data_IF_355771503434
#
_entry.id   IF_355771503434
#
_cell.length_a   1.000
_cell.length_b   1.000
_cell.length_c   1.000
_cell.angle_alpha   90.00
_cell.angle_beta   90.00
_cell.angle_gamma   90.00
#
_symmetry.space_group_name_H-M   'P 1'
#
loop_
_entity.id
_entity.type
_entity.pdbx_description
1 polymer ?
#
# COMPACT_ATOMS: atom_id res chain seq x y z
N UNK A 1 -12.10 0.46 13.08
CA UNK A 1 -11.22 1.57 14.26
C UNK A 1 -12.46 2.38 14.49
N UNK A 2 -12.55 2.82 16.36
CA UNK A 2 -13.02 3.47 16.86
C UNK A 2 -12.12 5.28 16.39
N UNK A 3 -12.96 6.09 17.15
CA UNK A 3 -12.33 7.73 17.31
C UNK A 3 -11.45 7.75 18.32
N UNK A 4 -10.90 6.68 19.10
CA UNK A 4 -9.59 7.04 19.49
C UNK A 4 -8.63 5.89 18.97
N UNK A 5 -8.28 5.44 18.09
CA UNK A 5 -7.74 4.96 16.89
C UNK A 5 -7.69 2.97 17.25
N UNK A 6 -8.81 2.71 18.21
CA UNK A 6 -8.79 1.57 18.59
C UNK A 6 -9.35 0.30 17.07
N UNK A 7 -8.08 -0.39 16.53
CA UNK A 7 -8.82 -1.96 15.47
C UNK A 7 -9.56 -2.75 16.32
N UNK A 8 -10.89 -2.91 16.26
CA UNK A 8 -11.20 -3.90 15.67
C UNK A 8 -11.36 -4.77 15.42
N UNK A 9 -10.87 -6.10 15.09
CA UNK A 9 -10.92 -6.79 14.04
C UNK A 9 -12.32 -7.83 14.05
N UNK A 10 -12.94 -7.84 13.24
CA UNK A 10 -13.88 -8.91 12.74
C UNK A 10 -13.13 -9.99 12.79
N UNK A 11 -13.55 -11.40 12.78
CA UNK A 11 -13.04 -12.45 12.31
C UNK A 11 -12.97 -12.13 10.74
N UNK A 12 -12.04 -12.46 9.95
CA UNK A 12 -11.95 -12.80 8.45
C UNK A 12 -12.98 -13.41 7.93
N UNK A 13 -13.44 -12.74 6.57
CA UNK A 13 -14.63 -13.83 5.93
C UNK A 13 -13.94 -14.12 4.66
N UNK A 14 -14.18 -15.38 4.56
CA UNK A 14 -13.99 -16.41 3.44
C UNK A 14 -14.38 -15.55 2.43
N UNK A 15 -13.22 -15.32 0.94
CA UNK A 15 -13.60 -14.66 -0.33
C UNK A 15 -13.50 -15.43 -1.04
N UNK A 16 -14.08 -16.08 -1.68
CA UNK A 16 -13.67 -16.73 -3.20
C UNK A 16 -13.65 -15.45 -4.35
N UNK A 17 -13.17 -15.83 -5.38
CA UNK A 17 -12.74 -15.11 -6.35
C UNK A 17 -14.00 -14.46 -6.93
N UNK A 18 -14.24 -13.25 -6.70
CA UNK A 18 -15.35 -12.68 -8.26
C UNK A 18 -16.53 -12.24 -7.18
N UNK A 19 -16.72 -12.46 -5.96
CA UNK A 19 -17.48 -12.01 -4.45
C UNK A 19 -17.14 -11.32 -3.56
N UNK A 20 -15.79 -10.33 -4.30
CA UNK A 20 -15.26 -9.42 -3.06
C UNK A 20 -16.33 -8.26 -2.81
N UNK A 21 -17.09 -7.83 -3.55
CA UNK A 21 -18.15 -6.72 -3.53
C UNK A 21 -19.76 -7.30 -2.66
N UNK A 22 -19.99 -8.39 -2.93
CA UNK A 22 -20.94 -8.81 -2.27
C UNK A 22 -20.91 -9.19 -0.79
N UNK A 23 -19.24 -9.66 -0.41
CA UNK A 23 -18.88 -9.79 0.95
C UNK A 23 -18.94 -8.77 1.63
N UNK A 24 -18.54 -7.23 0.66
CA UNK A 24 -18.48 -6.23 1.78
C UNK A 24 -19.93 -5.50 1.65
N UNK A 25 -20.71 -5.90 1.26
CA UNK A 25 -22.01 -5.24 1.08
C UNK A 25 -22.62 -5.87 2.69
N UNK A 26 -22.41 -7.38 2.28
CA UNK A 26 -23.36 -8.23 3.06
C UNK A 26 -22.74 -7.92 4.40
N UNK A 27 -21.15 -7.83 4.83
CA UNK A 27 -20.54 -7.06 5.92
C UNK A 27 -21.25 -5.84 6.34
N UNK A 28 -21.62 -5.00 5.42
CA UNK A 28 -21.74 -3.52 5.90
C UNK A 28 -23.03 -3.40 6.25
N UNK A 29 -23.97 -4.14 5.55
CA UNK A 29 -25.58 -4.08 5.83
C UNK A 29 -25.48 -4.72 7.13
N UNK A 30 -24.73 -6.28 7.67
CA UNK A 30 -24.89 -6.07 8.76
C UNK A 30 -24.47 -5.28 10.07
N UNK A 31 -23.71 -4.75 9.65
CA UNK A 31 -22.74 -4.03 10.71
C UNK A 31 -23.48 -2.15 10.83
N UNK A 32 -23.67 -1.39 10.08
CA UNK A 32 -24.18 -0.12 9.69
C UNK A 32 -24.95 -0.05 10.88
N UNK A 33 -26.21 -0.99 10.56
CA UNK A 33 -27.42 -0.30 11.42
C UNK A 33 -27.36 -1.08 13.00
N UNK A 34 -26.13 -1.41 13.47
CA UNK A 34 -25.82 -2.04 14.80
C UNK A 34 -24.68 -0.73 15.54
N UNK A 35 -23.90 -0.02 14.42
CA UNK A 35 -22.84 0.92 14.91
C UNK A 35 -22.91 2.40 15.04
N UNK A 36 -22.68 3.06 15.40
CA UNK A 36 -22.55 4.84 15.09
C UNK A 36 -21.60 4.70 14.30
N UNK A 37 -21.62 4.42 12.57
CA UNK A 37 -20.34 4.34 11.63
C UNK A 37 -20.46 5.72 11.06
N UNK A 38 -19.35 6.54 10.86
CA UNK A 38 -18.93 7.74 10.19
C UNK A 38 -18.80 7.80 9.18
N UNK A 39 -17.90 7.01 8.56
CA UNK A 39 -16.91 6.86 7.75
C UNK A 39 -16.69 5.67 7.39
N UNK A 40 -16.56 5.25 5.94
CA UNK A 40 -16.17 3.88 5.43
C UNK A 40 -14.99 3.91 4.53
N UNK A 41 -13.85 3.09 5.08
CA UNK A 41 -12.69 3.15 4.23
C UNK A 41 -12.18 2.05 3.73
N UNK A 42 -11.75 1.42 2.39
CA UNK A 42 -12.05 0.55 1.56
C UNK A 42 -10.74 0.55 1.03
N UNK A 43 -9.46 -0.29 1.20
CA UNK A 43 -8.48 -0.56 0.57
C UNK A 43 -8.78 -1.54 -0.18
N UNK A 44 -8.18 -1.89 -1.73
CA UNK A 44 -7.84 -2.72 -2.45
C UNK A 44 -7.25 -3.00 -3.51
N UNK A 45 -6.74 -4.50 -3.67
CA UNK A 45 -5.56 -4.59 -4.04
C UNK A 45 -5.83 -3.75 -5.98
N UNK A 46 -5.09 -3.08 -6.71
CA UNK A 46 -5.21 -2.60 -8.20
C UNK A 46 -4.68 -1.22 -8.18
N UNK A 47 -5.74 -0.68 -9.28
CA UNK A 47 -5.39 0.84 -9.60
C UNK A 47 -6.65 1.25 -8.84
N UNK A 48 -6.73 2.17 -7.82
CA UNK A 48 -7.76 2.94 -7.39
C UNK A 48 -7.93 4.25 -8.11
N UNK A 49 -8.77 4.95 -8.76
CA UNK A 49 -8.40 6.24 -9.26
C UNK A 49 -10.58 6.48 -9.60
N UNK A 50 -10.85 7.68 -9.08
CA UNK A 50 -11.82 8.10 -9.16
C UNK A 50 -13.14 7.47 -8.68
N UNK A 51 -12.65 7.16 -6.92
CA UNK A 51 -13.94 6.05 -6.83
C UNK A 51 -14.20 4.61 -7.62
N UNK A 52 -13.37 4.43 -8.14
CA UNK A 52 -13.11 2.97 -9.41
C UNK A 52 -12.14 1.94 -8.55
N UNK A 53 -12.10 0.99 -8.67
CA UNK A 53 -11.09 -0.17 -8.34
C UNK A 53 -10.85 -0.61 -9.86
N UNK A 54 -9.56 -1.03 -10.43
CA UNK A 54 -9.14 -1.58 -12.00
C UNK A 54 -8.52 -2.70 -11.78
N UNK A 55 -8.84 -3.97 -12.31
CA UNK A 55 -7.99 -5.06 -11.50
C UNK A 55 -7.71 -5.80 -12.87
N UNK A 56 -6.39 -6.12 -13.20
CA UNK A 56 -6.04 -7.10 -14.76
C UNK A 56 -6.72 -8.16 -14.29
N UNK A 57 -7.02 -8.87 -15.05
CA UNK A 57 -7.65 -10.94 -14.90
C UNK A 57 -6.41 -11.97 -15.00
N UNK A 58 -6.48 -12.57 -14.15
CA UNK A 58 -4.81 -12.79 -13.96
C UNK A 58 -4.38 -13.70 -15.45
N UNK A 59 -5.67 -13.90 -16.05
CA UNK A 59 -4.97 -14.63 -17.18
C UNK A 59 -5.60 -13.84 -18.79
N UNK A 60 -5.45 -12.48 -18.85
CA UNK A 60 -5.67 -11.73 -20.31
C UNK A 60 -5.41 -10.37 -19.70
N UNK A 61 -5.59 -9.04 -20.75
CA UNK A 61 -5.10 -8.16 -20.65
C UNK A 61 -6.21 -7.13 -20.54
N UNK A 62 -7.44 -7.62 -20.37
CA UNK A 62 -8.34 -6.59 -19.74
C UNK A 62 -8.30 -5.93 -18.71
N UNK A 63 -8.57 -5.25 -18.01
CA UNK A 63 -8.68 -4.37 -16.83
C UNK A 63 -10.09 -4.08 -16.41
N UNK A 64 -10.80 -5.07 -15.45
CA UNK A 64 -11.85 -4.60 -14.92
C UNK A 64 -12.09 -3.41 -14.26
N UNK A 65 -13.02 -2.58 -14.20
CA UNK A 65 -13.42 -0.99 -13.48
C UNK A 65 -14.74 -1.52 -12.76
N UNK A 66 -14.40 -1.45 -11.44
CA UNK A 66 -15.64 -2.08 -10.23
C UNK A 66 -15.75 -0.25 -10.17
N UNK A 67 -16.75 0.65 -9.99
CA UNK A 67 -17.47 1.16 -9.12
C UNK A 67 -17.72 1.02 -7.61
N UNK A 68 -16.44 0.86 -6.92
CA UNK A 68 -16.92 0.60 -5.52
C UNK A 68 -16.80 1.68 -4.53
N UNK A 69 -16.65 2.72 -4.62
CA UNK A 69 -16.29 4.18 -3.60
C UNK A 69 -17.76 4.27 -3.85
N UNK A 70 -18.45 4.89 -5.05
CA UNK A 70 -19.61 5.85 -5.42
C UNK A 70 -20.55 4.99 -5.08
N UNK A 71 -20.73 3.43 -5.54
CA UNK A 71 -22.19 2.69 -4.58
C UNK A 71 -21.85 2.53 -3.43
N UNK A 72 -20.94 2.61 -2.50
CA UNK A 72 -20.75 2.62 -1.00
C UNK A 72 -21.57 3.68 -0.56
N UNK A 73 -20.94 5.11 -1.05
CA UNK A 73 -21.42 5.96 -0.84
C UNK A 73 -22.79 6.59 -0.89
N UNK A 74 -23.41 6.14 -2.24
CA UNK A 74 -24.80 6.25 -2.79
C UNK A 74 -25.58 5.22 -1.70
N UNK A 75 -24.97 4.16 -1.23
CA UNK A 75 -25.92 2.99 -0.40
C UNK A 75 -25.93 3.50 0.65
N UNK A 76 -25.48 3.97 1.66
CA UNK A 76 -25.24 4.53 2.87
C UNK A 76 -25.26 5.78 3.18
N UNK A 77 -24.98 6.74 2.35
CA UNK A 77 -25.14 8.13 3.04
C UNK A 77 -23.80 8.48 3.38
N UNK A 78 -22.72 7.88 3.42
CA UNK A 78 -21.38 7.92 4.44
C UNK A 78 -20.52 8.67 3.79
N UNK A 79 -19.61 9.40 3.94
CA UNK A 79 -17.67 9.25 3.34
C UNK A 79 -17.64 8.40 3.17
N UNK A 80 -17.06 8.07 2.04
CA UNK A 80 -16.13 6.88 1.30
C UNK A 80 -14.80 7.06 1.21
N UNK A 81 -13.85 6.72 2.01
CA UNK A 81 -12.30 6.28 1.60
C UNK A 81 -11.92 5.41 0.64
N UNK A 82 -11.62 5.39 -0.56
CA UNK A 82 -11.01 4.24 -1.49
C UNK A 82 -9.47 4.39 -1.94
N UNK A 83 -8.63 3.53 -1.07
CA UNK A 83 -7.45 3.77 -1.81
C UNK A 83 -6.81 2.09 -2.15
N UNK A 84 -5.67 2.49 -3.00
CA UNK A 84 -4.74 1.19 -3.40
C UNK A 84 -4.49 0.39 -1.45
N UNK A 85 -4.36 -0.66 -1.32
CA UNK A 85 -3.81 -1.13 -0.33
C UNK A 85 -2.31 -0.81 0.07
N UNK A 86 -1.28 -0.75 -0.64
CA UNK A 86 -0.09 -0.44 -0.61
C UNK A 86 0.23 1.18 -0.24
N UNK A 87 -0.44 1.93 -1.03
CA UNK A 87 -0.45 3.43 -0.45
C UNK A 87 -0.89 3.58 1.02
N UNK A 88 -2.19 2.62 1.02
CA UNK A 88 -2.47 3.03 2.90
C UNK A 88 -1.35 2.50 3.46
N UNK A 89 -0.92 1.10 3.64
CA UNK A 89 0.66 0.77 3.96
C UNK A 89 1.55 1.03 4.34
N UNK A 90 2.05 2.13 3.00
CA UNK A 90 3.15 3.29 3.42
C UNK A 90 2.34 4.48 4.17
N UNK A 91 1.47 4.54 4.06
CA UNK A 91 0.88 5.79 5.03
C UNK A 91 1.21 5.40 6.20
N UNK A 92 0.52 4.50 6.76
CA UNK A 92 0.51 3.61 7.86
C UNK A 92 2.24 3.82 8.91
N UNK A 93 2.64 2.99 7.75
CA UNK A 93 4.01 2.78 8.01
C UNK A 93 4.54 4.53 8.31
N UNK A 94 4.55 4.81 7.10
CA UNK A 94 5.37 6.72 7.83
C UNK A 94 4.85 7.15 9.07
N UNK A 95 3.50 6.98 9.71
CA UNK A 95 2.94 7.49 10.55
C UNK A 95 3.25 6.90 12.13
N UNK A 96 3.57 5.38 11.87
CA UNK A 96 4.21 4.84 12.84
C UNK A 96 5.85 5.52 13.03
N UNK A 97 6.50 5.53 12.08
CA UNK A 97 7.84 6.13 11.72
C UNK A 97 8.19 7.67 12.56
N UNK A 98 7.03 8.21 12.46
CA UNK A 98 7.07 9.72 12.89
C UNK A 98 7.37 9.51 14.52
N UNK A 99 6.34 8.50 14.77
CA UNK A 99 6.88 8.95 16.64
C UNK A 99 7.68 7.82 16.50
N UNK A 100 8.74 7.23 15.75
CA UNK A 100 10.33 6.82 16.25
C UNK A 100 10.85 7.96 15.95
N UNK A 101 11.08 8.97 15.11
CA UNK A 101 11.78 10.52 14.95
C UNK A 101 11.18 11.16 14.88
N UNK A 102 10.56 11.89 16.48
CA UNK A 102 9.96 13.01 16.55
C UNK A 102 10.63 14.29 16.22
N UNK A 103 10.24 14.98 15.07
CA UNK A 103 10.91 15.95 14.77
C UNK A 103 10.98 16.44 13.19
N UNK A 104 10.50 15.05 12.70
CA UNK A 104 10.33 15.36 11.17
C UNK A 104 8.88 14.95 10.88
N UNK A 105 8.27 16.78 10.50
CA UNK A 105 6.97 16.73 10.40
C UNK A 105 6.28 15.79 9.41
N UNK A 106 5.31 15.09 9.31
CA UNK A 106 4.36 14.48 8.69
C UNK A 106 4.94 15.00 6.55
N UNK A 107 5.35 16.35 6.52
CA UNK A 107 5.33 16.66 5.48
C UNK A 107 6.66 16.62 4.69
N UNK A 108 7.52 16.04 5.80
CA UNK A 108 8.82 16.15 5.33
C UNK A 108 9.07 14.22 5.27
N UNK A 109 8.03 13.22 5.01
CA UNK A 109 8.07 12.18 5.05
C UNK A 109 8.33 11.96 3.93
N UNK A 110 9.19 10.95 3.65
CA UNK A 110 9.84 10.10 2.00
C UNK A 110 10.00 9.11 2.46
N UNK A 111 9.49 7.76 1.44
CA UNK A 111 9.61 6.18 2.14
C UNK A 111 8.91 5.80 1.01
N UNK A 112 9.69 4.20 1.00
CA UNK A 112 8.78 3.71 -0.37
C UNK A 112 8.73 2.46 1.07
N UNK A 113 7.02 1.46 0.68
CA UNK A 113 7.03 0.31 0.87
C UNK A 113 7.27 -0.40 -0.03
N UNK A 114 8.10 -1.77 -0.05
CA UNK A 114 7.90 -2.77 -0.86
C UNK A 114 7.19 -4.04 0.07
N UNK A 115 6.54 -4.70 -1.27
CA UNK A 115 5.77 -5.70 -0.80
C UNK A 115 6.08 -6.86 -1.97
N UNK A 116 6.67 -8.01 -1.07
CA UNK A 116 6.81 -9.08 -1.54
C UNK A 116 5.38 -10.05 -1.15
N UNK A 117 5.07 -10.53 -3.05
CA UNK A 117 4.22 -11.86 -2.52
C UNK A 117 4.25 -12.51 -3.14
N UNK A 118 3.52 -14.13 -3.53
CA UNK A 118 4.08 -14.72 -4.22
C UNK A 118 4.04 -14.53 -5.70
N UNK A 119 4.82 -14.92 -6.69
CA UNK A 119 5.09 -14.46 -8.00
C UNK A 119 5.09 -13.30 -8.33
N UNK A 120 4.77 -11.54 -7.53
CA UNK A 120 5.07 -10.49 -7.57
C UNK A 120 5.52 -9.62 -6.66
N UNK A 121 5.86 -8.26 -6.94
CA UNK A 121 6.31 -7.41 -6.21
C UNK A 121 5.59 -6.11 -6.47
N UNK A 122 5.19 -5.63 -5.64
CA UNK A 122 4.39 -3.61 -5.67
C UNK A 122 4.82 -2.90 -4.59
N UNK A 123 4.56 -1.93 -4.71
CA UNK A 123 5.61 -0.64 -3.69
C UNK A 123 4.00 0.49 -3.59
N UNK A 124 4.45 1.52 -2.28
CA UNK A 124 3.37 2.43 -1.92
C UNK A 124 4.62 3.28 -1.52
N UNK A 125 4.53 4.70 -2.18
CA UNK A 125 5.42 5.67 -2.56
C UNK A 125 4.75 7.04 -1.86
N UNK A 126 5.83 7.36 -0.54
CA UNK A 126 5.26 8.59 0.04
C UNK A 126 6.53 10.04 -0.20
N UNK A 127 6.03 11.25 -0.86
CA UNK A 127 7.13 12.24 -1.37
C UNK A 127 6.54 13.10 -0.57
N UNK A 128 7.10 14.27 0.34
CA UNK A 128 6.94 15.26 1.26
C UNK A 128 5.50 14.68 1.32
N UNK A 129 5.53 13.66 2.17
CA UNK A 129 4.53 13.69 3.07
C UNK A 129 3.14 13.02 1.99
N UNK A 130 3.25 12.70 1.35
CA UNK A 130 1.90 12.90 0.33
C UNK A 130 2.48 11.51 -0.27
N UNK A 131 1.27 11.02 -0.85
CA UNK A 131 0.86 9.69 -1.60
C UNK A 131 1.51 9.93 -3.36
N UNK A 132 2.16 9.35 -3.95
CA UNK A 132 2.89 9.32 -5.24
C UNK A 132 1.96 8.46 -5.91
N UNK A 133 1.00 8.73 -6.52
CA UNK A 133 0.06 8.16 -7.51
C UNK A 133 0.60 7.81 -9.04
N UNK A 134 1.60 8.52 -9.52
CA UNK A 134 1.68 8.98 -10.91
C UNK A 134 0.26 9.89 -11.68
N UNK A 135 0.28 9.86 -12.88
CA UNK A 135 -0.60 10.49 -13.52
C UNK A 135 -2.16 9.19 -13.78
N UNK A 136 -2.10 8.24 -13.31
CA UNK A 136 -3.24 7.09 -13.82
C UNK A 136 -3.52 6.37 -12.19
N UNK A 137 -2.65 6.78 -11.24
CA UNK A 137 -2.50 5.95 -10.19
C UNK A 137 -1.52 4.65 -10.28
N UNK A 138 -0.93 4.74 -11.33
CA UNK A 138 0.12 3.49 -11.58
C UNK A 138 1.43 3.47 -11.04
N UNK A 139 1.51 4.56 -10.48
CA UNK A 139 2.88 4.43 -9.82
C UNK A 139 3.22 3.31 -8.48
N UNK A 140 4.09 2.42 -8.55
CA UNK A 140 4.34 1.65 -7.71
C UNK A 140 3.89 -0.33 -7.79
N UNK A 141 3.41 -0.10 -9.30
CA UNK A 141 3.43 -1.41 -10.51
C UNK A 141 4.67 -1.91 -10.54
N UNK A 142 5.29 -2.11 -9.86
CA UNK A 142 6.99 -2.88 -10.20
C UNK A 142 7.16 -3.93 -10.60
N UNK A 143 6.15 -4.42 -10.31
CA UNK A 143 6.29 -5.99 -11.03
C UNK A 143 5.79 -6.01 -12.65
N UNK A 144 5.15 -4.56 -13.34
CA UNK A 144 5.17 -4.22 -14.53
C UNK A 144 6.65 -3.68 -15.46
N UNK A 145 8.01 -3.97 -14.55
CA UNK A 145 9.00 -2.89 -15.20
C UNK A 145 9.96 -4.08 -16.03
N UNK A 146 9.85 -3.61 -17.28
CA UNK A 146 10.97 -4.78 -17.99
C UNK A 146 12.16 -5.00 -17.40
N UNK A 147 12.87 -6.50 -17.29
CA UNK A 147 14.01 -6.53 -17.10
C UNK A 147 14.56 -6.64 -18.45
N UNK A 148 16.22 -7.09 -18.14
CA UNK A 148 17.29 -6.86 -19.93
C UNK A 148 16.95 -7.90 -20.69
N UNK A 149 15.98 -8.63 -20.23
CA UNK A 149 15.83 -10.16 -21.06
C UNK A 149 14.62 -9.39 -21.91
N UNK A 150 14.05 -8.67 -21.89
CA UNK A 150 12.21 -8.10 -21.88
C UNK A 150 10.96 -9.07 -20.79
N UNK A 151 11.26 -9.54 -20.20
CA UNK A 151 10.61 -10.01 -19.53
C UNK A 151 10.18 -9.01 -18.42
N UNK A 152 8.85 -9.71 -18.25
CA UNK A 152 8.21 -8.05 -16.68
C UNK A 152 8.82 -8.99 -15.32
N UNK A 153 8.91 -8.03 -14.54
CA UNK A 153 9.63 -8.53 -13.24
C UNK A 153 9.24 -9.71 -12.42
N UNK A 154 7.70 -9.31 -12.86
CA UNK A 154 6.50 -10.69 -12.09
C UNK A 154 6.57 -11.79 -12.64
N UNK A 155 6.89 -11.96 -13.91
CA UNK A 155 7.72 -13.18 -14.67
C UNK A 155 9.05 -13.74 -14.44
N UNK A 156 10.01 -13.08 -13.55
CA UNK A 156 10.70 -13.66 -12.92
C UNK A 156 10.66 -13.89 -11.40
N UNK A 157 9.90 -13.29 -10.70
CA UNK A 157 9.23 -13.10 -9.49
C UNK A 157 8.83 -14.97 -9.52
N UNK A 158 7.52 -15.37 -10.07
CA UNK A 158 7.06 -16.75 -10.73
C UNK A 158 7.72 -17.61 -10.71
N UNK A 159 9.12 -17.61 -11.30
CA UNK A 159 10.21 -18.69 -11.34
C UNK A 159 10.54 -18.88 -9.62
N UNK A 160 11.08 -20.41 -9.41
CA UNK A 160 11.87 -20.38 -8.06
C UNK A 160 13.20 -19.59 -8.54
N UNK A 161 13.33 -18.38 -7.41
CA UNK A 161 14.50 -17.98 -7.34
C UNK A 161 15.56 -18.47 -5.88
N UNK A 162 16.98 -18.73 -6.17
CA UNK A 162 17.66 -18.68 -5.09
C UNK A 162 17.88 -17.38 -3.86
N UNK A 163 18.40 -17.54 -3.02
CA UNK A 163 18.71 -16.37 -1.84
C UNK A 163 19.51 -15.51 -2.93
N UNK A 164 20.31 -15.78 -3.65
CA UNK A 164 21.46 -14.64 -4.01
C UNK A 164 20.47 -14.22 -5.39
N UNK A 165 20.07 -15.11 -6.04
CA UNK A 165 19.20 -13.91 -7.03
C UNK A 165 17.77 -13.46 -6.54
N UNK A 166 17.36 -13.51 -5.82
CA UNK A 166 16.20 -12.29 -5.06
C UNK A 166 17.09 -11.63 -4.30
N UNK A 167 17.97 -11.61 -3.81
CA UNK A 167 18.99 -10.58 -3.26
C UNK A 167 19.42 -9.53 -4.04
N UNK A 168 20.14 -9.95 -5.20
CA UNK A 168 20.01 -9.13 -6.58
C UNK A 168 19.45 -8.66 -6.82
N UNK A 169 17.95 -9.36 -7.30
CA UNK A 169 16.68 -8.37 -7.58
C UNK A 169 16.10 -6.89 -6.76
N UNK A 170 16.30 -7.71 -5.54
CA UNK A 170 15.96 -6.92 -4.07
C UNK A 170 16.89 -5.42 -4.60
N UNK A 171 18.04 -5.90 -4.77
CA UNK A 171 19.26 -4.56 -4.90
C UNK A 171 19.20 -3.64 -5.77
N UNK A 172 18.81 -3.99 -6.77
CA UNK A 172 18.55 -3.33 -8.49
C UNK A 172 17.21 -2.60 -8.19
N UNK A 173 16.30 -3.08 -7.62
CA UNK A 173 14.96 -2.30 -7.36
C UNK A 173 14.99 -1.32 -6.55
N UNK A 174 15.61 -1.38 -5.20
CA UNK A 174 16.37 -0.62 -3.87
C UNK A 174 16.87 0.81 -4.68
N UNK A 175 18.18 0.14 -5.95
CA UNK A 175 18.89 0.88 -6.43
C UNK A 175 18.36 1.88 -7.50
N UNK A 176 16.71 1.74 -7.87
CA UNK A 176 16.54 2.67 -8.87
C UNK A 176 15.31 3.36 -7.99
N UNK A 177 14.42 2.91 -7.13
CA UNK A 177 13.38 3.68 -5.99
C UNK A 177 14.39 4.58 -5.15
N UNK A 178 16.05 4.79 -4.70
CA UNK A 178 17.04 5.26 -4.89
C UNK A 178 17.35 5.76 -5.49
N UNK A 179 17.84 5.96 -6.47
CA UNK A 179 17.98 6.78 -7.99
C UNK A 179 16.81 7.97 -8.07
N UNK A 180 15.43 7.35 -8.21
CA UNK A 180 13.80 8.22 -8.93
C UNK A 180 13.64 8.80 -7.53
N UNK A 181 13.19 8.61 -6.45
CA UNK A 181 12.67 8.88 -5.34
C UNK A 181 13.41 9.40 -4.30
N UNK A 182 14.59 8.72 -4.17
CA UNK A 182 15.36 9.19 -2.93
C UNK A 182 15.16 9.52 -1.24
N UNK A 183 14.14 7.90 -1.18
CA UNK A 183 13.50 8.01 0.25
C UNK A 183 14.00 8.03 1.46
N UNK A 184 13.87 8.60 2.32
CA UNK A 184 14.94 8.63 3.64
C UNK A 184 14.41 7.21 4.02
N UNK A 185 13.70 6.36 4.06
CA UNK A 185 13.09 5.25 4.63
C UNK A 185 13.13 4.33 3.55
N UNK A 186 13.26 3.15 3.39
CA UNK A 186 12.79 2.02 2.30
C UNK A 186 12.37 0.95 3.51
N UNK A 187 10.55 0.60 3.55
CA UNK A 187 10.30 -0.56 4.33
C UNK A 187 10.39 -1.83 3.36
N UNK A 188 10.52 -2.96 3.73
CA UNK A 188 10.41 -4.29 3.19
C UNK A 188 9.62 -5.24 3.86
N UNK A 189 8.51 -6.04 3.10
CA UNK A 189 7.31 -7.03 3.99
C UNK A 189 6.70 -7.78 2.79
N UNK A 190 5.64 -8.33 3.18
CA UNK A 190 4.76 -9.16 2.52
C UNK A 190 4.99 -10.63 3.07
N UNK A 191 4.07 -11.51 2.60
CA UNK A 191 4.04 -12.76 3.28
C UNK A 191 5.11 -13.77 2.57
N UNK A 192 6.02 -13.07 1.04
CA UNK A 192 6.95 -13.83 0.87
C UNK A 192 8.78 -13.49 0.69
N UNK A 193 8.38 -11.61 2.01
CA UNK A 193 9.52 -11.08 2.12
C UNK A 193 10.58 -12.14 2.46
N UNK A 194 11.97 -12.34 1.86
CA UNK A 194 13.00 -13.23 2.59
C UNK A 194 13.70 -12.14 3.64
N UNK A 195 13.34 -12.76 5.08
CA UNK A 195 13.77 -10.96 5.89
C UNK A 195 15.46 -12.13 6.05
N UNK A 196 15.76 -12.87 5.69
CA UNK A 196 16.94 -13.88 6.33
C UNK A 196 17.70 -13.05 5.11
N UNK A 197 17.52 -12.52 3.80
CA UNK A 197 18.20 -11.88 2.61
C UNK A 197 18.13 -10.54 3.48
N UNK A 198 18.08 -9.94 3.87
CA UNK A 198 17.89 -8.36 4.67
C UNK A 198 19.59 -7.89 4.77
N UNK A 199 20.19 -8.48 5.29
CA UNK A 199 21.88 -8.16 5.77
C UNK A 199 22.43 -7.94 4.45
N UNK A 200 21.71 -9.01 3.52
CA UNK A 200 22.67 -9.15 2.13
C UNK A 200 22.12 -8.19 1.15
N UNK A 201 20.78 -7.83 1.04
CA UNK A 201 20.13 -6.60 0.19
C UNK A 201 20.83 -5.67 0.68
N UNK A 202 21.04 -5.03 2.26
CA UNK A 202 21.64 -4.08 2.73
C UNK A 202 22.65 -3.99 2.33
N UNK A 203 23.71 -5.17 2.64
CA UNK A 203 25.33 -4.88 1.68
C UNK A 203 25.23 -4.88 0.15
N UNK A 204 24.34 -5.18 -0.46
CA UNK A 204 24.85 -5.14 -1.91
C UNK A 204 23.96 -3.62 -2.09
N UNK A 205 22.82 -3.43 -1.83
CA UNK A 205 22.80 -1.69 -1.39
C UNK A 205 23.83 -0.56 -1.48
N UNK A 206 24.71 -1.23 -0.57
CA UNK A 206 25.71 0.03 0.17
C UNK A 206 27.04 -0.63 -0.49
N UNK A 207 27.56 -1.03 -1.58
CA UNK A 207 28.20 -1.31 -2.61
C UNK A 207 27.93 -0.65 -3.95
N UNK A 208 26.64 -0.75 -4.29
CA UNK A 208 25.86 0.32 -5.65
C UNK A 208 25.81 1.23 -5.12
N UNK A 209 25.79 1.78 -4.27
CA UNK A 209 24.91 3.71 -4.18
C UNK A 209 26.34 4.00 -2.94
N UNK A 210 26.35 5.52 -2.94
CA UNK A 210 27.24 6.27 -1.95
C UNK A 210 26.81 6.55 -0.77
N UNK A 211 27.75 6.35 0.46
CA UNK A 211 26.70 6.23 1.83
C UNK A 211 25.45 7.70 2.11
N UNK A 212 25.81 8.59 1.48
CA UNK A 212 24.97 9.72 1.85
C UNK A 212 24.03 9.46 0.78
N UNK A 213 23.44 8.56 -0.13
CA UNK A 213 22.50 8.25 -0.69
C UNK A 213 21.85 7.12 -0.13
N UNK A 214 22.17 6.53 0.26
CA UNK A 214 21.16 5.39 1.19
C UNK A 214 20.39 5.37 1.91
N UNK A 215 18.81 4.52 1.45
CA UNK A 215 17.34 4.82 2.31
C UNK A 215 18.13 3.50 3.59
N UNK A 216 17.79 4.21 4.55
CA UNK A 216 17.39 3.34 5.72
C UNK A 216 16.44 2.11 5.44
N UNK A 217 16.90 1.05 5.44
CA UNK A 217 15.99 -0.51 5.10
C UNK A 217 15.38 -0.89 6.41
N UNK A 218 14.04 -0.63 6.41
CA UNK A 218 13.15 -0.97 7.39
C UNK A 218 12.23 -2.53 7.16
N UNK A 219 12.39 -3.23 8.04
CA UNK A 219 11.37 -4.58 8.06
C UNK A 219 9.49 -4.10 8.46
N UNK A 220 8.98 -4.13 7.75
CA UNK A 220 7.57 -4.71 8.00
C UNK A 220 7.41 -5.84 8.54
N UNK A 221 6.98 -6.44 9.76
CA UNK A 221 6.61 -7.72 10.33
C UNK A 221 5.30 -7.87 10.59
N UNK A 222 4.53 -6.27 10.45
CA UNK A 222 3.04 -6.67 10.35
C UNK A 222 2.18 -5.62 9.06
N UNK A 223 2.62 -6.45 8.37
CA UNK A 223 1.96 -5.36 6.97
C UNK A 223 0.21 -5.52 7.29
N UNK A 224 0.08 -5.89 7.56
CA UNK A 224 -1.51 -5.96 7.81
C UNK A 224 -2.04 -5.19 8.58
N UNK A 225 -1.44 -4.93 10.20
CA UNK A 225 -1.26 -3.96 10.79
C UNK A 225 -1.32 -2.39 10.44
N UNK A 226 0.03 -2.17 9.52
CA UNK A 226 0.49 -1.01 8.61
C UNK A 226 -0.67 -0.52 7.75
N UNK A 227 -0.93 -1.73 7.00
CA UNK A 227 -2.13 -1.13 6.10
C UNK A 227 -3.63 -0.57 6.87
N UNK A 228 -3.88 -1.19 8.18
CA UNK A 228 -4.94 -1.12 8.77
C UNK A 228 -4.84 0.24 9.50
N UNK A 229 -4.00 0.61 9.79
CA UNK A 229 -3.54 2.10 10.56
C UNK A 229 -3.42 2.82 9.37
N UNK A 230 -2.84 2.87 8.14
CA UNK A 230 -3.04 3.57 7.02
C UNK A 230 -4.67 3.90 6.73
N UNK A 231 -5.24 3.12 6.69
CA UNK A 231 -6.72 3.06 6.30
C UNK A 231 -7.51 3.73 7.29
N UNK A 232 -7.18 3.47 8.64
CA UNK A 232 -7.69 4.07 9.83
C UNK A 232 -7.65 6.06 9.42
N UNK A 233 -6.29 6.04 9.28
CA UNK A 233 -5.83 7.77 8.84
C UNK A 233 -6.36 8.01 7.82
N UNK A 234 -6.63 7.50 6.68
CA UNK A 234 -7.25 8.20 5.72
C UNK A 234 -8.65 8.17 5.70
N UNK A 235 -9.01 7.66 6.15
CA UNK A 235 -10.52 7.76 6.45
C UNK A 235 -11.25 8.33 7.54
N UNK A 236 -10.24 8.97 8.38
CA UNK A 236 -10.81 9.85 9.37
C UNK A 236 -9.96 11.25 8.93
N UNK A 237 -9.38 11.43 7.81
CA UNK A 237 -9.23 12.69 7.31
C UNK A 237 -9.75 13.03 6.99
N UNK A 238 -10.29 12.27 5.71
CA UNK A 238 -11.51 12.20 4.50
C UNK A 238 -12.72 13.01 5.33
N UNK A 239 -13.42 12.67 6.88
CA UNK A 239 -14.28 13.35 7.99
C UNK A 239 -13.97 14.12 8.59
N UNK A 240 -12.81 14.52 8.36
CA UNK A 240 -12.71 16.48 8.83
C UNK A 240 -12.77 17.35 7.63
N UNK A 241 -12.02 16.93 6.59
CA UNK A 241 -12.18 17.31 5.15
C UNK A 241 -13.44 18.00 5.05
N UNK A 242 -14.51 17.07 5.67
CA UNK A 242 -16.50 17.20 4.81
C UNK A 242 -16.70 18.53 6.26
N UNK A 243 -16.12 18.74 7.10
CA UNK A 243 -16.42 19.52 8.40
C UNK A 243 -16.03 20.87 7.62
N UNK A 244 -16.69 21.37 7.48
CA UNK A 244 -16.29 23.12 7.37
C UNK A 244 -16.72 23.80 9.10
N UNK A 245 -15.82 24.57 9.49
CA UNK A 245 -16.12 25.39 10.74
C UNK A 245 -16.65 26.60 10.35
N UNK A 246 -18.09 26.90 10.39
CA UNK A 246 -18.63 28.14 10.09
C UNK A 246 -18.06 29.01 11.14
N UNK A 247 -17.25 30.15 10.89
CA UNK A 247 -16.41 31.32 11.49
C UNK A 247 -17.92 31.95 11.60
N UNK A 248 -18.31 31.83 13.10
CA UNK A 248 -19.08 33.25 13.29
C UNK A 248 -18.64 34.67 13.41
#
# INVERSE_FOLDING_TARGET
>A
VDVRGQIREPPPLPMEDGMAEAAIFTFLDGLIPKREIRAIGVGAPGIVEGGCVLRKEKHGDEFHKTDLGHTLAQRYGLPVVLENDLNATAIGLGRCYEHLFPGEGAENTNMAYLHFEEGCVSAGFIAGGRIVRGWNNFAGELGLVPQEDERLLDEHMEQPLSDAQYTRLAVHLLGWICGILNPRYVALGGPSFRKDCLGAISEGLSALLPKNMLAELLYSADHQHDYQSGMAYLTAAKMFDEVHLIKE
#
